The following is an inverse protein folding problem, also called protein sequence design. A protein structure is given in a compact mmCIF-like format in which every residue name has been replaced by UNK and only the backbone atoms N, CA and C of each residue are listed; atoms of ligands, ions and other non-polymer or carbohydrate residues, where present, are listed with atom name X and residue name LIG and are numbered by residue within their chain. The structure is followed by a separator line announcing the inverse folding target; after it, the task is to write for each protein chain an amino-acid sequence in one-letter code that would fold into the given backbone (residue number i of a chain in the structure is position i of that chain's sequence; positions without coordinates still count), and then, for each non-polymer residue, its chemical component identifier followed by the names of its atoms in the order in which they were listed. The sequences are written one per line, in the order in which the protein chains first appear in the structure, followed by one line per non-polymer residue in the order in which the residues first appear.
data_IF_694809379734
#
_entry.id   IF_694809379734
#
_cell.length_a   1.000
_cell.length_b   1.000
_cell.length_c   1.000
_cell.angle_alpha   90.00
_cell.angle_beta   90.00
_cell.angle_gamma   90.00
#
_symmetry.space_group_name_H-M   'P 1'
#
loop_
_entity.id
_entity.type
_entity.pdbx_description
1 polymer ?
#
# COMPACT_ATOMS: atom_id res chain seq x y z
N UNK A 1 65.05 -10.94 -27.03
CA UNK A 1 64.13 -10.57 -25.32
C UNK A 1 63.02 -10.61 -25.37
N UNK A 2 62.36 -11.64 -24.86
CA UNK A 2 60.82 -11.70 -25.03
C UNK A 2 60.64 -11.59 -24.06
N UNK A 3 58.97 -10.80 -23.56
CA UNK A 3 58.99 -10.53 -22.78
C UNK A 3 57.04 -11.13 -22.94
N UNK A 4 57.05 -11.98 -22.10
CA UNK A 4 55.00 -12.32 -22.17
C UNK A 4 54.42 -12.11 -21.04
N UNK A 5 53.17 -11.38 -21.63
CA UNK A 5 52.33 -10.57 -21.39
C UNK A 5 51.13 -12.03 -20.36
N UNK A 6 51.11 -11.73 -18.99
CA UNK A 6 50.26 -12.47 -18.18
C UNK A 6 48.63 -12.16 -18.07
N UNK A 7 47.73 -13.32 -18.56
CA UNK A 7 46.83 -13.51 -18.73
C UNK A 7 46.09 -13.28 -17.32
N UNK A 8 45.02 -12.06 -17.18
CA UNK A 8 44.21 -11.24 -15.92
C UNK A 8 43.29 -12.25 -16.05
N UNK A 9 42.99 -13.37 -14.98
CA UNK A 9 41.68 -14.20 -14.64
C UNK A 9 40.51 -13.38 -14.64
N UNK A 10 40.06 -13.04 -15.45
CA UNK A 10 38.49 -12.11 -15.35
C UNK A 10 37.63 -12.88 -13.94
N UNK A 11 36.81 -12.52 -13.07
CA UNK A 11 36.01 -12.93 -11.87
C UNK A 11 34.35 -12.79 -12.72
N UNK A 12 33.91 -13.81 -12.57
CA UNK A 12 32.74 -14.20 -13.25
C UNK A 12 31.46 -12.89 -12.60
N UNK A 13 31.35 -12.49 -13.10
CA UNK A 13 30.07 -11.28 -13.19
C UNK A 13 28.98 -12.34 -12.24
N UNK A 14 28.32 -11.24 -10.84
CA UNK A 14 27.19 -11.86 -10.88
C UNK A 14 25.77 -11.48 -11.46
N UNK A 15 25.45 -12.23 -11.66
CA UNK A 15 23.97 -12.17 -12.63
C UNK A 15 22.85 -11.81 -11.40
N UNK A 16 22.75 -10.30 -11.90
CA UNK A 16 22.03 -10.09 -11.30
C UNK A 16 20.19 -10.26 -11.87
N UNK A 17 19.77 -10.57 -10.25
CA UNK A 17 18.24 -11.05 -10.69
C UNK A 17 17.24 -10.21 -11.18
N UNK A 18 16.78 -9.98 -12.34
CA UNK A 18 15.93 -9.05 -12.61
C UNK A 18 14.76 -9.07 -11.74
N UNK A 19 14.10 -7.62 -11.48
CA UNK A 19 12.90 -7.90 -10.66
C UNK A 19 11.49 -8.06 -11.17
N UNK A 20 10.83 -8.91 -10.64
CA UNK A 20 9.51 -9.50 -11.32
C UNK A 20 8.50 -7.99 -11.94
N UNK A 21 7.96 -8.13 -12.89
CA UNK A 21 7.28 -7.15 -13.59
C UNK A 21 6.00 -7.23 -12.03
N UNK A 22 5.41 -5.60 -12.53
CA UNK A 22 4.41 -4.81 -11.18
C UNK A 22 3.13 -6.14 -11.38
N UNK A 23 2.66 -6.31 -10.89
CA UNK A 23 0.79 -7.47 -10.68
C UNK A 23 0.48 -6.65 -11.18
N UNK A 24 -0.55 -7.26 -12.04
CA UNK A 24 -1.74 -6.83 -13.21
C UNK A 24 -2.82 -6.86 -11.87
N UNK A 25 -3.38 -5.84 -11.21
CA UNK A 25 -4.33 -6.19 -10.69
C UNK A 25 -5.92 -7.00 -10.70
N UNK A 26 -5.69 -7.78 -12.14
CA UNK A 26 -6.83 -9.13 -12.28
C UNK A 26 -5.74 -10.12 -11.60
N UNK A 27 -5.02 -10.19 -11.38
CA UNK A 27 -4.00 -10.92 -10.41
C UNK A 27 -3.82 -11.26 -8.96
N UNK A 28 -4.90 -10.07 -8.18
CA UNK A 28 -4.64 -9.37 -7.10
C UNK A 28 -6.74 -9.60 -6.03
N UNK A 29 -6.29 -10.39 -5.40
CA UNK A 29 -7.89 -10.10 -4.67
C UNK A 29 -7.36 -9.06 -3.79
N UNK A 30 -8.49 -7.97 -3.29
CA UNK A 30 -8.32 -6.90 -1.90
C UNK A 30 -9.31 -7.22 -0.78
N UNK A 31 -8.61 -7.27 0.21
CA UNK A 31 -10.07 -7.43 1.61
C UNK A 31 -9.59 -6.54 2.40
N UNK A 32 -10.47 -6.39 3.26
CA UNK A 32 -9.84 -5.81 4.67
C UNK A 32 -10.52 -6.65 6.03
N UNK A 33 -9.66 -6.92 6.80
CA UNK A 33 -9.72 -7.73 7.65
C UNK A 33 -9.63 -6.69 9.04
N UNK A 34 -11.08 -6.54 9.46
CA UNK A 34 -10.61 -5.56 10.84
C UNK A 34 -9.83 -6.34 12.52
N UNK A 35 -9.69 -7.57 11.80
CA UNK A 35 -8.68 -8.70 13.19
C UNK A 35 -9.73 -8.49 14.40
N UNK A 36 -10.81 -8.89 14.21
CA UNK A 36 -11.57 -8.66 15.36
C UNK A 36 -11.75 -7.34 16.30
N UNK A 37 -11.53 -6.37 15.91
CA UNK A 37 -11.32 -4.98 16.42
C UNK A 37 -10.25 -5.12 16.95
N UNK A 38 -8.86 -5.28 16.91
CA UNK A 38 -7.67 -5.54 17.22
C UNK A 38 -7.12 -3.69 17.22
N UNK A 39 -7.51 -2.91 15.93
CA UNK A 39 -6.93 -1.80 15.93
C UNK A 39 -8.48 -0.42 16.53
N UNK A 40 -9.22 -1.52 17.13
CA UNK A 40 -10.28 -0.41 17.73
C UNK A 40 -9.64 0.41 19.01
N UNK A 41 -9.91 1.27 19.47
CA UNK A 41 -9.44 2.43 20.42
C UNK A 41 -10.25 2.93 21.17
N UNK A 42 -10.44 4.11 21.84
CA UNK A 42 -11.42 5.27 22.61
C UNK A 42 -11.84 5.83 21.56
N UNK A 43 -10.80 6.44 20.55
CA UNK A 43 -11.72 7.06 19.02
C UNK A 43 -10.80 6.90 18.32
N UNK A 44 -10.54 5.52 17.92
CA UNK A 44 -9.77 5.16 16.70
C UNK A 44 -10.17 3.91 16.43
N UNK A 45 -10.30 3.72 14.60
CA UNK A 45 -10.45 2.29 13.91
C UNK A 45 -9.50 2.17 13.48
N UNK A 46 -9.67 1.13 12.66
CA UNK A 46 -8.59 0.98 11.72
C UNK A 46 -8.75 -1.00 11.33
N UNK A 47 -8.30 -1.14 10.64
CA UNK A 47 -8.17 -2.60 9.34
C UNK A 47 -6.92 -3.04 8.89
N UNK A 48 -6.63 -4.31 8.71
CA UNK A 48 -5.32 -5.11 7.76
C UNK A 48 -6.20 -4.77 6.59
N UNK A 49 -5.65 -4.29 5.30
CA UNK A 49 -5.24 -4.24 4.02
C UNK A 49 -4.89 -5.58 3.48
N UNK A 50 -5.40 -6.41 3.01
CA UNK A 50 -4.86 -7.46 2.18
C UNK A 50 -4.73 -8.04 1.33
N UNK A 51 -3.94 -7.52 0.37
CA UNK A 51 -3.43 -7.97 -1.03
C UNK A 51 -3.25 -9.49 -1.38
N UNK A 52 -3.63 -10.39 -2.19
CA UNK A 52 -3.24 -12.00 -2.29
C UNK A 52 -3.02 -11.87 -3.49
N UNK A 53 -2.32 -12.50 -4.36
CA UNK A 53 -1.59 -12.76 -5.98
C UNK A 53 -2.31 -14.21 -5.66
N UNK A 54 -3.42 -13.88 -7.12
CA UNK A 54 -3.77 -15.17 -7.33
C UNK A 54 -3.41 -15.63 -8.59
N UNK A 55 -2.57 -14.68 -9.21
CA UNK A 55 -1.59 -15.12 -10.62
C UNK A 55 -1.15 -16.31 -10.37
N UNK A 56 -0.15 -16.77 -11.91
CA UNK A 56 0.69 -17.44 -11.70
C UNK A 56 1.82 -17.77 -11.66
N UNK A 57 1.77 -16.80 -11.45
CA UNK A 57 3.90 -15.81 -11.49
C UNK A 57 3.86 -15.01 -10.07
N UNK A 58 5.05 -15.05 -9.73
CA UNK A 58 5.58 -13.97 -8.63
C UNK A 58 5.37 -12.49 -9.67
N UNK A 59 5.20 -11.64 -8.88
CA UNK A 59 5.18 -10.12 -9.38
C UNK A 59 5.38 -9.06 -8.39
N UNK A 60 5.60 -7.89 -8.92
CA UNK A 60 6.07 -6.65 -7.66
C UNK A 60 4.36 -5.91 -7.41
N UNK A 61 4.44 -5.22 -5.91
CA UNK A 61 3.60 -4.18 -5.51
C UNK A 61 4.36 -3.10 -5.10
N UNK A 62 3.58 -1.92 -5.41
CA UNK A 62 4.11 -0.72 -4.51
C UNK A 62 4.40 -0.68 -2.88
N UNK A 63 5.39 -0.85 -2.48
CA UNK A 63 5.28 -1.25 -0.83
C UNK A 63 4.91 0.07 0.20
N UNK A 64 4.23 0.95 -0.76
CA UNK A 64 3.50 2.10 0.13
C UNK A 64 2.18 2.98 -1.09
N UNK A 65 1.00 1.50 -1.57
CA UNK A 65 0.57 2.25 -3.04
C UNK A 65 -0.61 3.53 -2.64
N UNK A 66 -1.08 4.04 -3.37
CA UNK A 66 -1.90 5.45 -3.12
C UNK A 66 -3.08 4.80 -2.60
N UNK A 67 -4.05 5.22 -1.89
CA UNK A 67 -5.57 5.04 -1.41
C UNK A 67 -6.13 6.14 -1.95
N UNK A 68 -7.08 5.67 -2.37
CA UNK A 68 -8.57 6.47 -2.70
C UNK A 68 -9.84 6.23 -2.08
N UNK A 69 -10.68 6.79 -1.05
CA UNK A 69 -11.50 6.03 -0.72
C UNK A 69 -13.13 6.95 -1.43
N UNK A 70 -13.77 6.24 -1.76
CA UNK A 70 -14.76 6.81 -2.49
C UNK A 70 -16.12 6.84 -1.46
N UNK A 71 -16.94 7.68 -2.04
CA UNK A 71 -18.56 7.66 -1.20
C UNK A 71 -19.68 6.47 -2.32
N UNK A 72 -20.23 6.14 -1.56
CA UNK A 72 -21.75 5.28 -2.40
C UNK A 72 -21.81 5.25 -4.36
N UNK A 73 -21.39 6.52 -4.05
CA UNK A 73 -21.95 7.16 -5.96
C UNK A 73 -20.55 6.92 -6.58
N UNK A 74 -19.33 6.35 -6.18
CA UNK A 74 -17.98 5.87 -6.43
C UNK A 74 -17.10 7.64 -6.64
N UNK A 75 -17.83 8.70 -6.01
CA UNK A 75 -16.92 9.91 -6.21
C UNK A 75 -15.75 9.83 -5.42
N UNK A 76 -14.87 10.85 -5.61
CA UNK A 76 -13.88 10.51 -4.14
C UNK A 76 -13.54 11.47 -3.59
N UNK A 77 -13.43 11.31 -1.95
CA UNK A 77 -13.72 11.50 -1.00
C UNK A 77 -12.65 12.49 -0.82
N UNK A 78 -12.67 13.48 0.01
CA UNK A 78 -10.91 14.03 0.56
C UNK A 78 -10.34 13.42 1.66
N UNK A 79 -9.66 12.68 1.58
CA UNK A 79 -8.84 11.86 2.56
C UNK A 79 -7.82 12.23 1.98
N UNK A 80 -6.91 12.09 3.36
CA UNK A 80 -5.37 12.24 3.06
C UNK A 80 -4.45 11.14 4.09
N UNK A 81 -3.47 10.70 3.76
CA UNK A 81 -2.42 9.86 4.00
C UNK A 81 -1.95 11.13 4.82
N UNK A 82 -1.85 10.45 5.92
CA UNK A 82 -0.30 11.11 7.42
C UNK A 82 0.47 10.89 6.72
N UNK A 83 1.40 11.76 6.86
CA UNK A 83 2.68 11.76 5.84
C UNK A 83 3.94 11.73 7.92
N UNK A 84 4.37 11.26 8.17
CA UNK A 84 5.45 11.67 9.53
C UNK A 84 6.26 12.53 9.35
N UNK A 85 6.02 13.33 10.00
CA UNK A 85 6.60 14.54 10.35
C UNK A 85 8.41 14.08 10.37
N UNK A 86 8.99 15.17 9.58
CA UNK A 86 10.78 14.75 9.54
C UNK A 86 11.60 13.99 9.19
N UNK A 87 11.02 13.61 8.52
CA UNK A 87 11.37 12.21 7.15
C UNK A 87 11.45 13.02 5.76
N UNK A 88 12.21 14.15 5.58
CA UNK A 88 12.07 14.56 3.96
C UNK A 88 13.65 14.48 3.90
N UNK A 89 14.03 14.31 2.77
CA UNK A 89 13.61 12.39 1.89
C UNK A 89 13.36 11.62 3.08
N UNK A 90 12.05 11.07 2.41
CA UNK A 90 12.13 9.95 3.50
C UNK A 90 12.43 8.68 2.57
N UNK A 91 12.93 7.78 3.09
CA UNK A 91 13.42 6.58 2.23
C UNK A 91 12.77 6.37 1.28
N UNK A 92 13.71 5.44 0.34
CA UNK A 92 12.96 5.27 -1.05
C UNK A 92 13.01 3.63 -0.68
N UNK A 93 11.43 3.63 -0.59
CA UNK A 93 10.56 2.10 -0.65
C UNK A 93 10.76 1.45 -1.63
N UNK A 94 11.20 -0.27 -1.89
CA UNK A 94 11.15 -0.39 -3.19
C UNK A 94 10.02 -1.27 -3.47
N UNK A 95 9.42 -2.09 -4.02
CA UNK A 95 9.15 -2.72 -4.38
C UNK A 95 8.73 -4.28 -3.59
N UNK A 96 7.39 -4.49 -3.41
CA UNK A 96 7.64 -5.80 -2.62
C UNK A 96 7.18 -6.65 -3.95
N UNK A 97 7.64 -7.94 -3.87
CA UNK A 97 7.67 -9.00 -4.63
C UNK A 97 6.31 -9.91 -3.74
N UNK A 98 5.58 -10.24 -4.55
CA UNK A 98 4.71 -11.67 -3.93
C UNK A 98 4.75 -13.05 -4.64
N UNK A 99 4.73 -13.81 -4.45
CA UNK A 99 4.71 -15.12 -5.17
C UNK A 99 3.21 -15.45 -5.55
N UNK A 100 3.16 -16.59 -5.96
CA UNK A 100 1.82 -17.18 -6.19
C UNK A 100 0.63 -17.61 -5.02
N UNK A 101 -0.22 -16.75 -4.65
CA UNK A 101 -0.72 -17.67 -3.76
C UNK A 101 -0.44 -16.68 -2.43
N UNK A 102 0.53 -15.84 -2.44
CA UNK A 102 1.00 -15.16 -1.10
C UNK A 102 0.49 -14.14 -0.86
N UNK A 103 0.23 -13.34 0.42
CA UNK A 103 -0.40 -12.28 0.92
C UNK A 103 0.32 -10.96 1.39
N UNK A 104 0.08 -9.51 1.09
CA UNK A 104 0.97 -8.47 1.52
C UNK A 104 -0.34 -7.89 2.49
N UNK A 105 -0.15 -7.39 3.71
CA UNK A 105 -0.59 -6.78 4.78
C UNK A 105 0.24 -5.48 4.86
N UNK A 106 -0.99 -4.24 4.75
CA UNK A 106 -0.71 -3.38 5.59
C UNK A 106 -1.93 -2.82 6.55
N UNK A 107 -1.35 -1.83 7.49
CA UNK A 107 -2.63 -1.42 8.50
C UNK A 107 -2.55 -0.24 8.47
N UNK A 108 -3.96 0.12 8.51
CA UNK A 108 -4.59 1.41 8.25
C UNK A 108 -5.39 1.56 9.42
N UNK A 109 -4.95 2.78 9.68
CA UNK A 109 -6.00 3.31 11.18
C UNK A 109 -6.12 4.76 10.79
N UNK A 110 -7.32 5.34 11.33
CA UNK A 110 -8.11 6.75 11.19
C UNK A 110 -8.31 6.74 12.93
N UNK A 111 -9.54 8.06 12.98
CA UNK A 111 -9.99 9.00 14.36
C UNK A 111 -11.47 8.13 13.55
N UNK A 112 -12.30 7.52 14.19
CA UNK A 112 -13.40 7.29 14.09
C UNK A 112 -14.83 7.77 15.38
N UNK A 113 -14.37 8.76 16.15
CA UNK A 113 -14.83 9.70 17.09
C UNK A 113 -14.82 11.48 16.64
N UNK A 114 -15.99 11.82 16.82
CA UNK A 114 -16.10 12.94 16.17
C UNK A 114 -15.46 13.99 18.09
N UNK A 115 -14.17 13.86 17.66
CA UNK A 115 -13.17 14.40 19.24
C UNK A 115 -12.91 15.56 18.74
N UNK A 116 -13.33 16.29 17.57
CA UNK A 116 -12.34 17.57 17.32
C UNK A 116 -13.26 18.87 17.68
N UNK A 117 -14.89 18.40 18.16
CA UNK A 117 -15.63 19.62 18.58
C UNK A 117 -16.17 20.58 18.05
N UNK A 118 -17.19 21.03 18.38
CA UNK A 118 -18.30 22.20 17.92
C UNK A 118 -18.61 22.63 17.15
N UNK A 119 -18.20 22.17 15.38
CA UNK A 119 -18.23 22.94 13.92
C UNK A 119 -16.62 22.90 13.90
N UNK A 120 -15.49 22.00 14.41
CA UNK A 120 -14.68 22.74 14.00
C UNK A 120 -13.95 21.25 12.93
N UNK A 121 -14.73 20.10 13.09
CA UNK A 121 -13.93 18.49 12.67
C UNK A 121 -14.81 18.66 10.83
N UNK A 122 -14.11 18.08 10.92
CA UNK A 122 -14.12 17.39 9.01
C UNK A 122 -14.57 15.68 9.29
N UNK A 123 -15.42 15.09 8.61
CA UNK A 123 -15.80 14.02 8.58
C UNK A 123 -15.91 13.45 7.30
N UNK A 124 -15.94 12.25 6.57
CA UNK A 124 -15.84 11.41 5.41
C UNK A 124 -16.43 10.16 5.96
N UNK A 125 -17.53 9.79 5.32
CA UNK A 125 -18.05 8.41 5.19
C UNK A 125 -17.74 7.48 4.09
N UNK A 126 -16.84 6.99 3.59
CA UNK A 126 -16.14 6.20 2.39
C UNK A 126 -17.61 4.79 2.97
N UNK A 127 -17.86 4.56 1.43
CA UNK A 127 -18.79 3.18 0.98
C UNK A 127 -17.48 2.27 0.37
N UNK A 128 -16.43 2.94 -0.57
CA UNK A 128 -15.50 1.81 -0.90
C UNK A 128 -13.94 3.01 -0.51
N UNK A 129 -13.21 1.85 -1.15
CA UNK A 129 -11.55 2.09 -1.01
C UNK A 129 -11.09 1.20 -2.38
N UNK A 130 -10.08 2.10 -2.80
CA UNK A 130 -9.23 1.85 -3.80
C UNK A 130 -7.65 1.55 -3.73
N UNK A 131 -7.74 0.84 -4.41
CA UNK A 131 -5.72 0.92 -4.32
C UNK A 131 -5.19 1.24 -5.66
N UNK A 132 -4.52 1.95 -6.12
CA UNK A 132 -3.83 2.23 -6.82
C UNK A 132 -2.39 1.93 -6.92
N UNK A 133 -2.09 0.30 -7.97
CA UNK A 133 -1.36 -0.09 -7.63
C UNK A 133 -0.07 0.18 -8.79
N UNK A 134 0.01 1.37 -9.40
CA UNK A 134 0.77 2.04 -10.00
C UNK A 134 0.60 3.60 -9.94
N UNK A 135 1.50 4.19 -9.62
CA UNK A 135 1.65 5.01 -8.47
C UNK A 135 0.84 6.49 -9.10
N UNK A 136 1.08 7.64 -8.69
CA UNK A 136 -0.13 8.90 -8.64
C UNK A 136 -0.03 9.25 -10.28
N UNK A 137 1.44 8.97 -10.34
CA UNK A 137 1.91 9.40 -12.51
C UNK A 137 0.60 8.93 -13.05
N UNK A 138 -0.45 8.16 -13.49
CA UNK A 138 -1.62 8.08 -14.24
C UNK A 138 -2.70 8.99 -13.27
N UNK A 139 -3.32 10.23 -13.99
CA UNK A 139 -3.93 11.17 -13.34
C UNK A 139 -5.39 10.58 -12.99
N UNK A 140 -6.55 10.71 -11.61
CA UNK A 140 -7.45 10.68 -11.17
C UNK A 140 -8.02 9.50 -11.44
N UNK A 141 -7.61 8.39 -9.81
CA UNK A 141 -8.50 7.30 -9.63
C UNK A 141 -9.59 7.28 -10.74
N UNK A 142 -9.96 6.52 -11.61
CA UNK A 142 -11.00 5.84 -11.99
C UNK A 142 -11.75 4.54 -11.61
N UNK A 143 -12.43 4.42 -11.01
CA UNK A 143 -12.83 2.81 -10.72
C UNK A 143 -13.33 2.25 -11.63
N UNK A 144 -13.12 2.29 -12.81
CA UNK A 144 -13.21 1.34 -13.81
C UNK A 144 -12.21 1.00 -14.66
N UNK A 145 -10.81 1.88 -13.89
CA UNK A 145 -9.64 1.73 -14.74
C UNK A 145 -8.83 -0.14 -13.93
N UNK A 146 -9.15 -1.10 -15.22
CA UNK A 146 -8.28 -2.27 -14.76
C UNK A 146 -7.69 -2.10 -14.47
N UNK A 147 -6.77 -1.40 -13.92
CA UNK A 147 -5.45 -1.47 -12.95
C UNK A 147 -5.34 -1.18 -11.69
N UNK A 148 -7.27 -0.59 -10.85
CA UNK A 148 -6.76 -0.12 -9.63
C UNK A 148 -7.94 -1.70 -9.48
N UNK A 149 -7.73 -1.81 -7.78
CA UNK A 149 -8.01 -3.02 -6.58
C UNK A 149 -9.16 -2.16 -5.84
N UNK A 150 -11.14 -2.04 -5.92
CA UNK A 150 -11.76 -1.70 -5.43
C UNK A 150 -12.64 -2.91 -4.18
N UNK A 151 -12.78 -2.32 -3.26
CA UNK A 151 -13.04 -2.75 -1.64
C UNK A 151 -14.38 -2.15 -1.18
N UNK A 152 -15.45 -2.99 -0.67
CA UNK A 152 -16.10 -2.19 0.37
C UNK A 152 -15.33 -1.61 1.64
N UNK A 153 -15.80 -0.69 2.18
CA UNK A 153 -15.41 0.20 3.30
C UNK A 153 -16.42 0.47 4.13
N UNK A 154 -16.14 0.20 5.32
CA UNK A 154 -17.04 0.38 6.23
C UNK A 154 -16.32 1.07 7.43
N UNK A 155 -16.74 2.36 8.09
CA UNK A 155 -17.05 3.38 8.77
C UNK A 155 -16.20 4.96 8.69
N UNK A 156 -16.62 5.29 9.62
CA UNK A 156 -17.11 6.90 9.04
C UNK A 156 -15.00 6.92 9.93
N UNK A 157 -14.51 8.19 9.37
CA UNK A 157 -13.46 8.97 9.52
C UNK A 157 -13.86 10.24 10.10
N UNK A 158 -13.07 10.80 10.71
CA UNK A 158 -13.30 11.70 11.74
C UNK A 158 -11.66 12.58 11.60
N UNK A 159 -11.43 14.14 11.16
CA UNK A 159 -10.07 14.62 11.27
C UNK A 159 -10.46 16.17 11.84
N UNK A 160 -9.44 17.01 12.37
CA UNK A 160 -9.43 18.38 12.01
C UNK A 160 -9.87 19.35 11.04
N UNK A 161 -9.99 20.63 11.38
CA UNK A 161 -11.06 21.29 9.99
C UNK A 161 -9.63 20.83 8.92
N UNK A 162 -10.41 21.04 7.55
CA UNK A 162 -9.61 20.67 6.41
C UNK A 162 -10.72 19.04 5.74
N UNK A 163 -9.59 17.90 6.11
CA UNK A 163 -10.01 16.99 5.93
C UNK A 163 -9.72 15.84 6.78
N UNK A 164 -9.96 14.43 6.97
CA UNK A 164 -10.23 13.55 7.58
C UNK A 164 -8.39 12.66 6.95
N UNK A 165 -7.77 12.24 8.47
CA UNK A 165 -6.66 11.74 7.68
C UNK A 165 -6.34 10.01 8.26
N UNK A 166 -5.52 9.44 7.04
CA UNK A 166 -5.66 8.19 8.04
C UNK A 166 -3.86 7.87 8.14
N UNK A 167 -3.49 6.55 8.66
CA UNK A 167 -1.98 6.25 8.82
C UNK A 167 -2.08 4.77 8.21
N UNK A 168 -0.69 4.61 7.04
CA UNK A 168 -0.56 3.11 6.19
C UNK A 168 0.64 3.01 6.79
N UNK A 169 1.01 1.69 7.20
CA UNK A 169 2.04 1.05 7.36
C UNK A 169 2.28 0.34 5.76
N UNK A 170 3.74 0.36 5.68
CA UNK A 170 3.82 -0.54 4.24
C UNK A 170 3.67 -1.78 4.19
N UNK A 171 3.39 -2.19 3.01
CA UNK A 171 2.79 -3.29 2.64
C UNK A 171 4.12 -4.39 3.13
N UNK A 172 3.82 -5.11 3.81
CA UNK A 172 4.71 -6.87 3.83
C UNK A 172 4.09 -7.72 3.93
N UNK A 173 4.85 -8.91 3.37
CA UNK A 173 4.58 -9.94 3.62
C UNK A 173 3.71 -10.78 4.31
N UNK A 174 2.56 -11.37 4.68
CA UNK A 174 2.16 -12.31 5.43
C UNK A 174 1.87 -13.73 5.08
N UNK A 175 2.34 -14.99 5.66
CA UNK A 175 3.45 -15.06 6.89
C UNK A 175 4.76 -14.07 6.44
N UNK A 176 5.16 -12.78 7.70
CA UNK A 176 6.42 -12.39 7.38
C UNK A 176 7.28 -13.75 6.84
N UNK A 177 8.30 -13.42 5.33
CA UNK A 177 9.04 -14.62 5.39
C UNK A 177 10.21 -13.94 5.95
N UNK A 178 10.92 -15.39 6.42
CA UNK A 178 12.25 -15.28 7.16
C UNK A 178 13.54 -14.73 6.45
N UNK A 179 13.62 -14.69 5.08
CA UNK A 179 14.82 -13.92 4.69
C UNK A 179 14.81 -12.83 4.34
N UNK A 180 13.47 -11.91 4.89
CA UNK A 180 13.34 -9.95 5.20
C UNK A 180 14.02 -9.25 6.58
N UNK A 181 14.76 -10.11 7.28
CA UNK A 181 15.71 -9.37 8.28
C UNK A 181 17.34 -9.31 7.38
N UNK A 182 17.14 -8.20 7.00
CA UNK A 182 18.62 -7.57 6.52
C UNK A 182 18.88 -6.11 7.25
#
# INVERSE_FOLDING_TARGET
MSVTAGAAAQMPAKKSVALPKPCPASWLSLALDGENGTFNGMSHSGTLLVLRNLGPRACTVPALPTLCFEDAQHHPLDVARQVPVGMHPGPVMLPVVVPPGAELTAKLRWVDGDVFGNGGGSSASPAYLQVLLHGPDRGQADHNDAHNLSTAFHGTMFGPKGKPKYTQTPLRRDPVWCGDKR
#
